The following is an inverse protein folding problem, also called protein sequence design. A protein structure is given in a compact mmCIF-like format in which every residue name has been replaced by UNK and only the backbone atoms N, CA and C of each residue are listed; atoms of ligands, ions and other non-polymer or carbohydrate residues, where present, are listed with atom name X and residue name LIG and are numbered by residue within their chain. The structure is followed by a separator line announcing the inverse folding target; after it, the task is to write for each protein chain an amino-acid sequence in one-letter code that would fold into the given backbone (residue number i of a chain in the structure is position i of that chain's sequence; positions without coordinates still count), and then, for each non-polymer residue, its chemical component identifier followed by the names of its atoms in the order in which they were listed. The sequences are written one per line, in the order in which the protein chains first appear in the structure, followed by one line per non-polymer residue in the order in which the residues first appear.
data_IF_383269524260
#
_entry.id   IF_383269524260
#
_cell.length_a   1.000
_cell.length_b   1.000
_cell.length_c   1.000
_cell.angle_alpha   90.00
_cell.angle_beta   90.00
_cell.angle_gamma   90.00
#
_symmetry.space_group_name_H-M   'P 1'
#
loop_
_entity.id
_entity.type
_entity.pdbx_description
1 polymer ?
#
# COMPACT_ATOMS: atom_id res chain seq x y z
N UNK A 1 -75.95 -19.24 12.13
CA UNK A 1 -75.19 -17.58 11.16
C UNK A 1 -74.15 -17.66 12.06
N UNK A 2 -74.13 -17.80 13.21
CA UNK A 2 -73.52 -16.33 14.64
C UNK A 2 -72.46 -17.35 15.18
N UNK A 3 -72.45 -18.87 15.46
CA UNK A 3 -71.51 -20.22 15.78
C UNK A 3 -70.14 -19.86 14.61
N UNK A 4 -70.86 -20.11 13.11
CA UNK A 4 -69.29 -20.12 12.22
C UNK A 4 -68.99 -18.76 12.49
N UNK A 5 -69.76 -17.51 12.55
CA UNK A 5 -68.82 -16.40 12.43
C UNK A 5 -67.90 -16.23 13.79
N UNK A 6 -68.29 -17.18 14.92
CA UNK A 6 -67.08 -17.14 15.99
C UNK A 6 -66.08 -18.13 15.70
N UNK A 7 -66.55 -19.47 15.11
CA UNK A 7 -65.11 -20.31 14.58
C UNK A 7 -64.40 -19.79 13.65
N UNK A 8 -64.58 -18.90 12.73
CA UNK A 8 -64.29 -18.64 11.62
C UNK A 8 -63.03 -17.13 12.08
N UNK A 9 -63.43 -16.36 13.32
CA UNK A 9 -62.74 -15.57 14.03
C UNK A 9 -61.92 -16.57 14.73
N UNK A 10 -61.84 -17.44 15.07
CA UNK A 10 -60.89 -18.18 16.10
C UNK A 10 -59.93 -18.79 15.04
N UNK A 11 -60.39 -19.28 14.35
CA UNK A 11 -59.54 -19.59 13.23
C UNK A 11 -58.50 -18.30 12.50
N UNK A 12 -59.22 -17.45 12.31
CA UNK A 12 -58.14 -16.11 11.75
C UNK A 12 -57.20 -15.47 12.80
N UNK A 13 -57.26 -15.69 14.13
CA UNK A 13 -57.02 -15.42 15.54
C UNK A 13 -55.64 -16.01 15.61
N UNK A 14 -55.64 -17.27 14.96
CA UNK A 14 -54.51 -18.25 15.15
C UNK A 14 -53.70 -17.95 14.11
N UNK A 15 -53.39 -17.11 13.17
CA UNK A 15 -52.30 -16.83 12.37
C UNK A 15 -51.57 -15.68 13.09
N UNK A 16 -50.39 -16.24 13.97
CA UNK A 16 -49.37 -15.19 14.40
C UNK A 16 -48.50 -14.93 13.30
N UNK A 17 -48.14 -13.50 13.64
CA UNK A 17 -46.85 -12.84 12.57
C UNK A 17 -46.05 -13.60 12.66
N UNK A 18 -45.27 -13.82 11.27
CA UNK A 18 -43.86 -13.89 11.21
C UNK A 18 -42.97 -13.43 11.99
N UNK A 19 -42.13 -14.32 13.01
CA UNK A 19 -40.95 -13.30 13.74
C UNK A 19 -40.01 -11.88 13.18
N UNK A 20 -39.93 -10.93 13.81
CA UNK A 20 -39.08 -10.08 12.78
C UNK A 20 -37.47 -10.89 12.33
N UNK A 21 -36.94 -10.61 11.27
CA UNK A 21 -35.78 -11.43 11.26
C UNK A 21 -34.99 -10.13 11.68
N UNK A 22 -34.37 -10.72 12.28
CA UNK A 22 -32.85 -9.74 12.79
C UNK A 22 -31.82 -9.54 12.04
N UNK A 23 -31.55 -8.40 11.17
CA UNK A 23 -30.34 -7.96 10.84
C UNK A 23 -29.17 -8.13 11.18
N UNK A 24 -28.06 -8.72 11.38
CA UNK A 24 -26.24 -8.95 11.22
C UNK A 24 -26.39 -7.11 11.90
N UNK A 25 -25.18 -6.70 13.00
CA UNK A 25 -24.62 -5.40 12.68
C UNK A 25 -23.92 -5.71 11.10
N UNK A 26 -23.87 -4.26 10.76
CA UNK A 26 -22.42 -3.85 10.02
C UNK A 26 -21.35 -4.73 10.19
N UNK A 27 -20.60 -5.25 9.34
CA UNK A 27 -19.35 -5.34 9.68
C UNK A 27 -18.57 -4.26 10.25
N UNK A 28 -16.91 -5.23 11.35
CA UNK A 28 -16.03 -4.19 11.47
C UNK A 28 -15.50 -3.77 10.14
N UNK A 29 -15.01 -2.72 10.02
CA UNK A 29 -13.98 -1.73 9.12
C UNK A 29 -12.56 -1.95 9.72
N UNK A 30 -11.65 -2.99 9.19
CA UNK A 30 -10.11 -3.15 9.84
C UNK A 30 -9.90 -2.33 8.92
N UNK A 31 -8.69 -1.36 9.03
CA UNK A 31 -8.06 -0.56 8.23
C UNK A 31 -6.74 -1.18 8.05
N UNK A 32 -6.25 -2.03 6.87
CA UNK A 32 -5.05 -3.07 6.65
C UNK A 32 -4.29 -2.10 5.54
N UNK A 33 -2.93 -1.86 6.36
CA UNK A 33 -2.12 -1.21 5.42
C UNK A 33 -1.46 -1.66 4.82
N UNK A 34 -1.88 -1.00 3.43
CA UNK A 34 -0.58 -1.51 2.33
C UNK A 34 0.44 -0.81 1.79
N UNK A 35 1.48 -1.73 1.83
CA UNK A 35 3.03 -1.32 1.55
C UNK A 35 2.80 -0.88 0.13
N UNK A 36 3.04 0.53 -0.90
CA UNK A 36 3.14 0.82 -1.71
C UNK A 36 4.52 1.55 -2.06
N UNK A 37 5.16 0.59 -3.13
CA UNK A 37 6.82 0.97 -3.62
C UNK A 37 6.36 2.13 -4.01
N UNK A 38 7.73 2.97 -4.01
CA UNK A 38 7.89 3.80 -5.39
C UNK A 38 8.69 3.03 -6.37
N UNK A 39 8.59 3.15 -7.70
CA UNK A 39 9.23 2.65 -8.50
C UNK A 39 10.18 3.30 -8.60
N UNK A 40 11.82 3.10 -8.58
CA UNK A 40 12.63 3.86 -9.45
C UNK A 40 13.33 3.38 -10.36
N UNK A 41 13.80 4.26 -11.64
CA UNK A 41 14.22 3.91 -12.27
C UNK A 41 15.72 3.08 -12.53
N UNK A 42 15.83 1.44 -13.27
CA UNK A 42 16.90 1.05 -13.02
C UNK A 42 18.24 1.76 -13.72
N UNK A 43 17.74 3.16 -14.66
CA UNK A 43 19.73 3.85 -14.47
C UNK A 43 19.78 4.57 -13.73
N UNK A 44 19.00 4.65 -12.33
CA UNK A 44 19.45 5.26 -10.67
C UNK A 44 19.91 4.42 -10.05
N UNK A 45 19.66 2.94 -10.51
CA UNK A 45 20.19 1.80 -9.92
C UNK A 45 21.63 1.30 -10.53
N UNK A 46 22.03 2.26 -11.25
CA UNK A 46 23.39 1.63 -12.05
C UNK A 46 24.46 2.21 -11.33
N UNK A 47 25.49 0.94 -10.75
CA UNK A 47 26.24 1.18 -10.17
C UNK A 47 27.33 1.21 -11.36
N UNK A 48 28.12 2.78 -10.88
CA UNK A 48 29.80 2.70 -11.78
C UNK A 48 30.48 2.11 -11.12
N UNK A 49 31.45 1.99 -12.50
CA UNK A 49 32.90 1.04 -12.40
C UNK A 49 34.02 2.15 -12.58
N UNK A 50 35.15 1.75 -11.73
CA UNK A 50 36.36 2.58 -11.36
C UNK A 50 37.56 1.09 -11.49
N UNK A 51 38.95 1.66 -11.71
CA UNK A 51 39.69 1.20 -11.11
C UNK A 51 39.85 1.60 -9.77
N UNK A 52 40.35 0.84 -8.75
CA UNK A 52 40.57 0.45 -7.42
C UNK A 52 41.69 1.04 -7.41
N UNK A 53 42.70 0.44 -7.61
CA UNK A 53 44.47 0.83 -7.59
C UNK A 53 45.15 0.27 -9.11
N UNK A 54 46.06 0.82 -9.15
CA UNK A 54 46.88 1.32 -10.12
C UNK A 54 48.05 1.16 -9.74
N UNK A 55 48.88 1.06 -11.09
CA UNK A 55 50.51 1.53 -10.28
C UNK A 55 50.71 2.99 -9.86
N UNK A 56 51.84 3.47 -9.35
CA UNK A 56 51.90 5.14 -8.34
C UNK A 56 51.79 5.95 -10.26
N UNK A 57 52.07 5.38 -11.29
CA UNK A 57 52.36 6.51 -12.42
C UNK A 57 50.62 6.80 -13.13
N UNK A 58 49.84 5.78 -12.66
CA UNK A 58 48.36 5.90 -12.79
C UNK A 58 47.42 6.38 -11.87
N UNK A 59 47.99 7.40 -10.86
CA UNK A 59 47.27 7.82 -9.97
C UNK A 59 45.87 8.82 -10.13
N UNK A 60 46.27 9.79 -11.38
CA UNK A 60 45.34 10.79 -11.65
C UNK A 60 44.41 9.74 -12.33
N UNK A 61 44.48 8.75 -13.10
CA UNK A 61 43.66 7.92 -13.69
C UNK A 61 42.81 7.45 -12.55
N UNK A 62 43.37 6.96 -11.95
CA UNK A 62 42.40 6.39 -10.60
C UNK A 62 41.84 7.15 -10.42
N UNK A 63 42.10 8.25 -9.37
CA UNK A 63 42.00 9.54 -8.50
C UNK A 63 41.11 10.06 -9.36
N UNK A 64 40.51 10.14 -10.43
CA UNK A 64 39.59 11.00 -11.60
C UNK A 64 38.62 9.69 -11.85
N UNK A 65 38.93 8.63 -12.12
CA UNK A 65 37.87 7.54 -12.35
C UNK A 65 37.15 7.41 -10.98
N UNK A 66 37.46 7.42 -9.51
CA UNK A 66 36.79 7.39 -8.89
C UNK A 66 35.86 8.87 -8.23
N UNK A 67 36.56 9.94 -8.47
CA UNK A 67 35.94 11.05 -8.89
C UNK A 67 34.40 10.93 -9.51
N UNK A 68 34.51 10.70 -10.81
CA UNK A 68 33.29 10.76 -11.76
C UNK A 68 32.47 9.20 -11.26
N UNK A 69 32.42 8.16 -10.68
CA UNK A 69 31.91 7.92 -10.06
C UNK A 69 30.93 7.91 -8.93
N UNK A 70 31.60 9.07 -7.98
CA UNK A 70 31.35 9.67 -6.74
C UNK A 70 30.39 10.75 -7.23
N UNK A 71 30.54 11.83 -8.25
CA UNK A 71 29.53 12.90 -8.76
C UNK A 71 28.65 11.96 -9.68
N UNK A 72 28.52 10.75 -9.98
CA UNK A 72 27.67 9.74 -10.58
C UNK A 72 26.70 9.54 -9.61
N UNK A 73 27.22 9.32 -8.63
CA UNK A 73 26.00 8.73 -7.43
C UNK A 73 25.50 9.36 -6.54
N UNK A 74 26.53 10.39 -6.16
CA UNK A 74 25.47 12.01 -5.89
C UNK A 74 24.23 12.08 -7.00
N UNK A 75 24.24 12.23 -8.45
CA UNK A 75 23.18 12.73 -9.25
C UNK A 75 22.21 11.71 -8.76
N UNK A 76 22.55 10.43 -8.89
CA UNK A 76 21.50 9.38 -8.53
C UNK A 76 20.76 9.45 -7.43
N UNK A 77 21.27 10.07 -6.29
CA UNK A 77 20.68 9.99 -4.93
C UNK A 77 19.82 11.15 -4.90
N UNK A 78 20.20 12.55 -5.58
CA UNK A 78 19.74 13.45 -5.95
C UNK A 78 18.65 13.81 -6.56
N UNK A 79 18.18 12.14 -7.34
CA UNK A 79 16.87 11.75 -8.26
C UNK A 79 16.36 11.16 -7.58
N UNK A 80 16.43 10.21 -7.00
CA UNK A 80 15.90 9.05 -5.85
C UNK A 80 15.29 10.10 -5.18
N UNK A 81 15.58 10.89 -4.28
CA UNK A 81 15.04 11.80 -3.20
C UNK A 81 14.17 13.13 -3.98
N UNK A 82 13.80 12.61 -5.22
CA UNK A 82 12.98 13.62 -5.73
C UNK A 82 12.01 12.86 -6.11
N UNK A 83 12.25 11.72 -6.67
CA UNK A 83 11.20 10.64 -6.55
C UNK A 83 10.40 9.51 -5.69
N UNK A 84 11.23 10.03 -4.52
CA UNK A 84 10.65 8.88 -3.62
C UNK A 84 9.45 9.45 -2.47
N UNK A 85 9.67 10.92 -2.26
CA UNK A 85 9.14 11.79 -1.77
C UNK A 85 8.99 11.93 -0.43
N UNK A 86 8.48 12.45 0.39
CA UNK A 86 9.08 12.34 1.69
C UNK A 86 7.78 11.70 3.07
N UNK A 87 7.88 10.71 4.02
CA UNK A 87 6.91 9.94 4.13
C UNK A 87 5.98 11.29 5.11
N UNK A 88 4.77 10.72 5.20
CA UNK A 88 3.83 11.52 5.66
C UNK A 88 3.62 11.15 6.60
N UNK A 89 3.50 12.26 7.24
CA UNK A 89 3.23 12.31 9.22
C UNK A 89 2.24 11.39 9.33
N UNK A 90 2.84 10.69 10.68
CA UNK A 90 1.58 9.84 11.55
C UNK A 90 0.34 11.22 12.19
N UNK A 91 -0.65 11.06 11.80
CA UNK A 91 -1.90 11.82 12.52
C UNK A 91 -2.05 11.32 14.44
#
# INVERSE_FOLDING_TARGET
MRVFLIAAALLLAGCQSAPPKTNLPAPDIIKVPVATYVPIDAALMKRCTWVRAGKPSAVFEVSNGRKRCLDQYEAQLDTIEQVQGKPVPER
#
